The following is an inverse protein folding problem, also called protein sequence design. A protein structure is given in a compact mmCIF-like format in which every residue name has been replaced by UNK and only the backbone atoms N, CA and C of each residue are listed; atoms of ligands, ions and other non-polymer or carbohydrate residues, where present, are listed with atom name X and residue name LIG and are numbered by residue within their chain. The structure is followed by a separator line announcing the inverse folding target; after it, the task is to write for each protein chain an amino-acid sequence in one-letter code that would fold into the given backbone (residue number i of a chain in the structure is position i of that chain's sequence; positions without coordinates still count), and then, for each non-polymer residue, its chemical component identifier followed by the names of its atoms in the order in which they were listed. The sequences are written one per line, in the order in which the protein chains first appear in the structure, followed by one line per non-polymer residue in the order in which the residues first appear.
data_IF_691861478985
#
_entry.id   IF_691861478985
#
_cell.length_a   1.000
_cell.length_b   1.000
_cell.length_c   1.000
_cell.angle_alpha   90.00
_cell.angle_beta   90.00
_cell.angle_gamma   90.00
#
_symmetry.space_group_name_H-M   'P 1'
#
loop_
_entity.id
_entity.type
_entity.pdbx_description
1 polymer ?
#
# COMPACT_ATOMS: atom_id res chain seq x y z
N UNK A 1 -12.15 43.28 59.33
CA UNK A 1 -11.79 41.71 58.87
C UNK A 1 -12.12 41.44 56.83
N UNK A 2 -11.00 41.63 56.82
CA UNK A 2 -11.53 42.09 54.75
C UNK A 2 -11.00 40.37 54.30
N UNK A 3 -12.08 39.95 53.40
CA UNK A 3 -11.61 38.65 52.85
C UNK A 3 -11.24 39.12 51.42
N UNK A 4 -10.05 38.18 51.16
CA UNK A 4 -9.28 38.69 49.59
C UNK A 4 -10.14 37.55 48.92
N UNK A 5 -10.96 37.39 47.79
CA UNK A 5 -10.74 36.51 46.97
C UNK A 5 -10.17 36.53 46.38
N UNK A 6 -9.27 35.13 45.99
CA UNK A 6 -8.06 34.86 44.79
C UNK A 6 -9.40 34.55 43.39
N UNK A 7 -9.26 35.23 42.60
CA UNK A 7 -9.87 34.64 41.24
C UNK A 7 -8.85 33.94 40.45
N UNK A 8 -8.67 32.41 40.45
CA UNK A 8 -7.43 31.98 39.57
C UNK A 8 -8.18 31.51 38.00
N UNK A 9 -8.45 32.16 36.99
CA UNK A 9 -8.46 32.03 35.38
C UNK A 9 -7.78 31.17 35.13
N UNK A 10 -8.16 29.72 34.72
CA UNK A 10 -7.40 28.68 34.04
C UNK A 10 -7.83 29.00 32.68
N UNK A 11 -7.16 29.51 31.71
CA UNK A 11 -7.03 29.11 30.28
C UNK A 11 -6.51 27.87 30.25
N UNK A 12 -7.71 26.88 29.64
CA UNK A 12 -7.49 25.85 28.76
C UNK A 12 -6.91 26.23 27.30
N UNK A 13 -5.84 26.10 27.18
CA UNK A 13 -5.57 26.22 25.70
C UNK A 13 -5.98 25.11 25.23
N UNK A 14 -6.67 25.21 24.09
CA UNK A 14 -7.35 24.33 22.84
C UNK A 14 -6.03 24.35 21.83
N UNK A 15 -4.97 23.22 21.87
CA UNK A 15 -4.35 22.89 20.63
C UNK A 15 -5.27 21.70 19.59
N UNK A 16 -5.24 22.22 18.70
CA UNK A 16 -5.83 20.90 17.86
C UNK A 16 -5.17 20.12 18.06
N UNK A 17 -5.84 18.91 18.38
CA UNK A 17 -5.05 17.53 17.71
C UNK A 17 -4.99 17.71 16.69
N UNK A 18 -3.85 17.18 15.90
CA UNK A 18 -3.80 17.17 14.49
C UNK A 18 -3.64 15.42 14.56
N UNK A 19 -4.62 15.14 13.76
CA UNK A 19 -4.67 13.64 13.76
C UNK A 19 -3.44 13.15 12.96
N UNK A 20 -2.56 12.22 13.64
CA UNK A 20 -1.23 11.68 13.38
C UNK A 20 -2.07 10.68 12.25
N UNK A 21 -2.06 10.97 10.76
CA UNK A 21 -2.25 9.56 10.01
C UNK A 21 -1.28 8.16 10.63
N UNK A 22 -2.88 7.31 10.68
CA UNK A 22 -2.06 6.06 11.27
C UNK A 22 -1.20 5.61 10.04
N UNK A 23 0.04 5.36 10.53
CA UNK A 23 0.92 4.49 10.05
C UNK A 23 -0.12 3.27 9.34
N UNK A 24 0.43 3.14 8.08
CA UNK A 24 -0.52 1.90 7.18
C UNK A 24 0.14 0.85 7.73
N UNK A 25 -0.37 -0.21 8.33
CA UNK A 25 -0.12 -1.41 9.01
C UNK A 25 0.68 -2.76 7.92
N UNK A 26 1.77 -2.79 8.29
CA UNK A 26 3.08 -3.80 7.56
C UNK A 26 2.06 -4.47 6.93
N UNK A 27 1.10 -5.22 7.63
CA UNK A 27 0.43 -6.34 6.63
C UNK A 27 -0.26 -5.86 5.23
N UNK A 28 -0.92 -4.86 5.24
CA UNK A 28 -1.84 -3.85 4.58
C UNK A 28 -1.28 -3.89 3.18
N UNK A 29 -1.95 -4.00 1.99
CA UNK A 29 -1.55 -4.52 0.65
C UNK A 29 -2.17 -5.66 -0.01
N UNK A 30 -1.65 -5.94 -1.12
CA UNK A 30 -2.28 -7.06 -2.34
C UNK A 30 -1.54 -8.34 -2.41
N UNK A 31 -2.11 -9.59 -1.99
CA UNK A 31 -1.25 -10.66 -1.90
C UNK A 31 -1.99 -11.84 -2.04
N UNK A 32 -1.21 -12.47 -3.26
CA UNK A 32 -1.24 -13.44 -3.74
C UNK A 32 -0.76 -14.78 -3.54
N UNK A 33 -1.39 -16.05 -3.83
CA UNK A 33 -0.74 -17.40 -3.53
C UNK A 33 -0.19 -17.94 -4.81
N UNK A 34 -0.04 -16.91 -5.94
CA UNK A 34 1.26 -17.61 -7.13
C UNK A 34 0.91 -16.01 -8.00
N UNK A 35 2.50 -16.19 -8.20
CA UNK A 35 2.72 -14.70 -9.12
C UNK A 35 1.69 -14.25 -10.04
N UNK A 36 1.42 -14.72 -10.88
CA UNK A 36 0.15 -14.94 -12.12
C UNK A 36 -1.08 -14.30 -11.87
N UNK A 37 -1.27 -14.05 -10.09
CA UNK A 37 -2.58 -13.33 -9.85
C UNK A 37 -2.27 -12.06 -9.54
N UNK A 38 -1.05 -11.29 -9.57
CA UNK A 38 -0.79 -9.97 -9.51
C UNK A 38 -1.22 -8.81 -11.43
N UNK A 39 -1.98 -8.05 -10.64
CA UNK A 39 -2.34 -7.04 -11.77
C UNK A 39 -4.13 -7.21 -12.19
N UNK A 40 -4.29 -8.47 -11.46
CA UNK A 40 -5.99 -8.60 -11.49
C UNK A 40 -6.62 -7.60 -10.25
N UNK A 41 -7.67 -7.39 -10.48
CA UNK A 41 -8.67 -6.69 -9.77
C UNK A 41 -8.54 -7.67 -8.17
N UNK A 42 -8.81 -7.58 -7.01
CA UNK A 42 -8.68 -8.35 -5.87
C UNK A 42 -10.54 -9.33 -6.08
N UNK A 43 -11.04 -8.69 -6.62
CA UNK A 43 -12.56 -9.51 -6.50
C UNK A 43 -12.71 -10.36 -7.80
N UNK A 44 -11.61 -10.44 -8.64
CA UNK A 44 -11.46 -11.64 -9.71
C UNK A 44 -11.09 -12.94 -9.02
N UNK A 45 -11.52 -13.91 -9.64
CA UNK A 45 -11.36 -15.57 -9.35
C UNK A 45 -9.41 -15.25 -9.83
N UNK A 46 -8.65 -15.84 -8.58
CA UNK A 46 -6.93 -15.90 -8.68
C UNK A 46 -6.37 -14.69 -8.79
N UNK A 47 -7.12 -13.78 -8.55
CA UNK A 47 -6.55 -12.21 -8.12
C UNK A 47 -6.23 -12.16 -6.85
N UNK A 48 -5.58 -10.98 -6.38
CA UNK A 48 -4.85 -11.15 -4.69
C UNK A 48 -6.22 -10.81 -4.20
N UNK A 49 -5.41 -11.34 -2.61
CA UNK A 49 -6.12 -10.71 -1.56
C UNK A 49 -5.57 -9.43 -1.01
N UNK A 50 -6.93 -8.43 -0.82
CA UNK A 50 -6.19 -7.12 -0.23
C UNK A 50 -6.34 -7.09 1.46
N UNK A 51 -5.49 -7.33 1.72
CA UNK A 51 -5.30 -6.38 3.19
C UNK A 51 -5.36 -4.86 3.31
N UNK A 52 -6.72 -4.71 4.08
CA UNK A 52 -6.50 -3.24 4.24
C UNK A 52 -6.38 -3.35 5.94
N UNK A 53 -6.50 -1.61 5.97
CA UNK A 53 -6.37 -1.62 7.59
C UNK A 53 -7.40 -2.42 8.33
N UNK A 54 -8.68 -2.51 7.93
CA UNK A 54 -9.72 -3.16 8.75
C UNK A 54 -10.75 -3.88 8.28
N UNK A 55 -10.49 -4.62 6.85
CA UNK A 55 -11.29 -5.50 5.95
C UNK A 55 -9.99 -6.11 5.34
N UNK A 56 -10.07 -7.38 4.95
CA UNK A 56 -9.79 -8.16 4.41
C UNK A 56 -10.79 -8.63 3.08
N UNK A 57 -10.28 -8.58 1.72
CA UNK A 57 -11.00 -9.34 0.67
C UNK A 57 -10.39 -9.85 -0.59
N UNK A 58 -11.32 -10.57 -0.92
CA UNK A 58 -10.86 -11.79 -1.99
C UNK A 58 -11.78 -11.56 -2.72
N UNK A 59 -11.72 -12.92 -3.69
CA UNK A 59 -12.77 -12.93 -5.31
C UNK A 59 -14.35 -13.40 -4.68
N UNK A 60 -13.97 -14.42 -3.51
CA UNK A 60 -15.51 -14.97 -3.13
C UNK A 60 -16.04 -14.32 -1.28
N UNK A 61 -15.05 -14.11 -0.64
CA UNK A 61 -14.89 -13.72 0.65
C UNK A 61 -14.51 -12.13 0.71
N UNK A 62 -15.61 -11.88 1.65
CA UNK A 62 -15.05 -10.70 2.62
C UNK A 62 -14.83 -10.63 4.36
N UNK A 63 -13.74 -10.00 4.91
CA UNK A 63 -13.72 -10.06 6.21
C UNK A 63 -13.34 -9.02 6.88
N UNK A 64 -14.15 -8.47 8.28
CA UNK A 64 -14.14 -6.78 8.65
C UNK A 64 -13.00 -7.55 9.74
N UNK A 65 -11.95 -6.63 9.97
CA UNK A 65 -10.98 -7.09 11.09
C UNK A 65 -11.64 -6.21 12.25
N UNK A 66 -12.06 -6.94 13.18
CA UNK A 66 -12.51 -6.55 14.59
C UNK A 66 -10.97 -5.70 15.35
N UNK A 67 -10.41 -6.71 15.46
CA UNK A 67 -9.08 -6.84 15.99
C UNK A 67 -8.01 -7.38 15.40
N UNK A 68 -6.43 -6.34 15.54
CA UNK A 68 -5.63 -6.60 15.01
C UNK A 68 -4.43 -6.37 15.66
N UNK A 69 -3.62 -7.04 17.14
CA UNK A 69 -2.68 -6.97 17.89
C UNK A 69 -1.93 -7.67 17.99
N UNK A 70 -0.57 -6.53 17.69
CA UNK A 70 1.03 -7.56 18.00
C UNK A 70 1.26 -8.60 18.72
N UNK A 71 1.68 -9.83 17.85
CA UNK A 71 1.89 -10.65 19.24
C UNK A 71 3.37 -10.69 20.06
N UNK A 72 4.02 -9.17 19.12
CA UNK A 72 4.79 -9.35 20.30
C UNK A 72 6.40 -9.84 20.20
N UNK A 73 6.57 -10.76 18.67
CA UNK A 73 7.65 -11.65 17.98
C UNK A 73 7.50 -10.89 16.67
N UNK A 74 8.53 -10.67 16.29
CA UNK A 74 8.74 -10.09 14.80
C UNK A 74 7.83 -9.10 14.04
N UNK A 75 7.72 -9.28 12.72
CA UNK A 75 6.43 -8.48 12.18
C UNK A 75 5.00 -9.31 12.26
N UNK A 76 4.18 -10.00 13.62
CA UNK A 76 3.47 -10.52 13.68
C UNK A 76 2.33 -9.94 14.52
N UNK A 77 0.88 -10.67 14.07
CA UNK A 77 -0.21 -10.09 14.63
C UNK A 77 -1.12 -11.31 14.93
N UNK A 78 -2.38 -11.04 15.56
CA UNK A 78 -3.30 -11.81 15.88
C UNK A 78 -4.49 -11.16 15.41
N UNK A 79 -5.45 -11.49 14.12
CA UNK A 79 -6.27 -11.02 13.91
C UNK A 79 -7.45 -11.56 14.39
N UNK A 80 -8.94 -11.06 14.99
CA UNK A 80 -10.15 -11.70 14.83
C UNK A 80 -11.24 -11.06 13.87
N UNK A 81 -11.38 -12.04 13.04
CA UNK A 81 -11.66 -11.62 12.14
C UNK A 81 -13.93 -12.05 11.78
N UNK A 82 -14.45 -11.04 11.42
CA UNK A 82 -16.07 -11.14 11.55
C UNK A 82 -16.07 -11.42 9.55
N UNK A 83 -16.26 -12.46 9.37
CA UNK A 83 -15.84 -12.58 7.56
C UNK A 83 -17.57 -13.62 6.85
N UNK A 84 -17.70 -12.82 5.67
CA UNK A 84 -19.24 -14.02 4.67
C UNK A 84 -18.15 -14.39 3.52
N UNK A 85 -18.52 -15.48 3.25
CA UNK A 85 -17.85 -16.25 2.24
C UNK A 85 -19.28 -17.11 1.39
N UNK A 86 -19.17 -16.29 -0.08
CA UNK A 86 -21.03 -16.29 -0.64
C UNK A 86 -22.15 -16.39 0.11
N UNK A 87 -22.27 -15.20 0.81
CA UNK A 87 -23.35 -15.13 2.14
C UNK A 87 -23.14 -15.66 3.03
N UNK A 88 -22.46 -16.63 2.97
CA UNK A 88 -22.64 -17.25 4.45
C UNK A 88 -21.69 -16.87 5.43
N UNK A 89 -22.27 -16.49 6.89
CA UNK A 89 -21.16 -15.27 7.96
C UNK A 89 -20.79 -16.31 8.93
N UNK A 90 -19.45 -16.27 9.27
CA UNK A 90 -18.45 -16.58 10.02
C UNK A 90 -17.52 -15.94 10.60
N UNK A 91 -17.11 -16.38 11.99
CA UNK A 91 -15.89 -15.65 12.55
C UNK A 91 -14.29 -16.55 12.59
N UNK A 92 -13.50 -15.95 12.53
CA UNK A 92 -12.36 -16.73 12.69
C UNK A 92 -11.37 -16.04 13.31
N UNK A 93 -10.36 -16.50 13.85
CA UNK A 93 -8.94 -15.98 14.70
C UNK A 93 -7.86 -16.69 13.90
N UNK A 94 -6.85 -15.66 13.59
CA UNK A 94 -5.92 -16.19 12.31
C UNK A 94 -4.33 -15.32 12.58
N UNK A 95 -3.36 -15.76 13.06
CA UNK A 95 -2.06 -15.34 13.13
C UNK A 95 -1.45 -14.87 11.95
N UNK A 96 -1.41 -13.59 11.34
CA UNK A 96 -0.59 -13.24 10.02
C UNK A 96 0.85 -12.59 10.70
N UNK A 97 2.13 -13.37 9.70
CA UNK A 97 3.33 -13.30 10.31
C UNK A 97 3.50 -12.41 8.39
N UNK A 98 4.84 -11.43 8.91
CA UNK A 98 5.39 -11.14 7.37
C UNK A 98 7.06 -11.73 7.86
N UNK A 99 7.57 -12.52 7.14
CA UNK A 99 8.90 -12.81 7.17
C UNK A 99 9.85 -11.85 6.33
N UNK A 100 11.02 -11.66 6.52
CA UNK A 100 11.88 -11.03 6.18
C UNK A 100 12.68 -10.82 4.46
N UNK A 101 11.75 -12.16 4.09
CA UNK A 101 11.98 -12.48 2.58
C UNK A 101 11.11 -11.81 1.86
N UNK A 102 9.61 -10.84 2.78
CA UNK A 102 8.73 -10.41 2.26
C UNK A 102 7.35 -11.40 2.21
N UNK A 103 7.56 -11.78 2.59
CA UNK A 103 6.10 -13.37 2.65
C UNK A 103 5.04 -12.90 3.25
N UNK A 104 4.01 -12.95 3.70
CA UNK A 104 2.97 -13.27 4.90
C UNK A 104 2.72 -14.60 4.76
N UNK A 105 2.41 -15.24 6.03
CA UNK A 105 2.11 -16.09 6.49
C UNK A 105 0.51 -16.05 7.17
N UNK A 106 -0.39 -16.67 6.70
CA UNK A 106 -1.65 -17.09 7.75
C UNK A 106 -1.72 -18.34 8.47
N UNK A 107 -1.84 -17.99 9.76
CA UNK A 107 -1.87 -19.26 10.41
C UNK A 107 -3.47 -19.52 11.08
N UNK A 108 -4.35 -20.00 10.01
CA UNK A 108 -5.27 -20.42 10.42
C UNK A 108 -5.38 -20.99 12.10
N UNK A 109 -6.71 -21.38 12.27
CA UNK A 109 -7.12 -22.00 13.65
C UNK A 109 -6.72 -23.19 13.77
N UNK A 110 -7.02 -23.67 12.74
CA UNK A 110 -6.70 -25.46 12.33
C UNK A 110 -5.56 -25.90 12.44
N UNK A 111 -4.49 -24.64 12.52
CA UNK A 111 -3.25 -25.07 12.39
C UNK A 111 -2.59 -25.30 10.52
N UNK A 112 -3.68 -24.65 9.78
CA UNK A 112 -3.33 -24.57 8.10
C UNK A 112 -2.61 -23.47 8.19
N UNK A 113 -1.48 -23.36 7.22
CA UNK A 113 -0.66 -22.10 7.08
C UNK A 113 -0.52 -21.47 5.18
N UNK A 114 -0.94 -21.22 4.78
CA UNK A 114 -1.23 -20.37 4.06
C UNK A 114 0.08 -19.47 4.11
N UNK A 115 1.08 -19.40 2.80
CA UNK A 115 1.93 -18.49 2.12
C UNK A 115 1.64 -17.16 1.21
N UNK A 116 1.45 -16.08 0.98
CA UNK A 116 0.91 -15.25 0.29
C UNK A 116 2.40 -14.53 -0.03
N UNK A 117 2.42 -14.00 -1.22
CA UNK A 117 3.39 -13.37 -1.58
C UNK A 117 2.48 -11.79 -1.37
N UNK A 118 3.57 -10.67 -1.45
CA UNK A 118 3.16 -9.35 -1.81
C UNK A 118 2.84 -8.83 -3.24
N UNK A 119 2.54 -8.49 -3.95
CA UNK A 119 1.84 -8.14 -4.83
C UNK A 119 2.33 -6.67 -5.08
N UNK A 120 3.65 -6.25 -6.43
CA UNK A 120 4.07 -4.89 -6.33
C UNK A 120 2.86 -4.00 -6.29
N UNK A 121 3.49 -3.18 -6.00
CA UNK A 121 2.34 -1.70 -5.78
C UNK A 121 1.94 -1.58 -7.04
N UNK A 122 0.75 -1.88 -7.11
CA UNK A 122 0.05 -1.65 -8.74
C UNK A 122 0.00 -0.17 -9.33
N UNK A 123 0.75 -0.03 -9.67
CA UNK A 123 0.11 1.02 -10.31
C UNK A 123 -1.25 1.45 -10.60
N UNK A 124 -2.15 2.59 -10.09
CA UNK A 124 -3.09 2.95 -9.95
C UNK A 124 -3.56 3.03 -11.48
N UNK A 125 -2.41 3.73 -12.17
CA UNK A 125 -2.59 4.19 -13.44
C UNK A 125 -2.60 3.21 -14.50
N UNK A 126 -3.44 2.93 -15.26
CA UNK A 126 -3.81 2.66 -16.07
C UNK A 126 -3.34 3.19 -17.44
N UNK A 127 -2.69 1.80 -17.75
CA UNK A 127 -1.17 2.85 -19.27
C UNK A 127 -2.42 2.12 -20.54
N UNK A 128 -2.24 3.13 -21.67
CA UNK A 128 -2.93 2.85 -22.59
C UNK A 128 -1.84 1.52 -23.50
N UNK A 129 -2.89 0.88 -23.97
CA UNK A 129 -1.92 -0.25 -24.80
C UNK A 129 -1.92 0.13 -26.49
N UNK A 130 -2.43 1.24 -26.71
CA UNK A 130 -2.20 1.93 -28.30
C UNK A 130 -1.96 3.30 -28.18
N UNK A 131 -1.35 3.58 -29.53
CA UNK A 131 -0.57 5.09 -29.27
C UNK A 131 -1.39 6.19 -29.49
N UNK A 132 -2.48 6.13 -29.88
CA UNK A 132 -3.80 6.97 -30.02
C UNK A 132 -4.17 7.49 -28.86
N UNK A 133 -4.53 5.94 -27.84
CA UNK A 133 -4.70 6.42 -26.40
C UNK A 133 -3.78 7.24 -25.29
N UNK A 134 -2.73 6.85 -25.93
CA UNK A 134 -1.26 7.49 -25.22
C UNK A 134 -1.14 8.95 -25.42
N UNK A 135 -1.40 9.25 -26.99
CA UNK A 135 -0.86 10.50 -27.26
C UNK A 135 -2.59 11.60 -26.47
N UNK A 136 -3.82 10.93 -26.44
CA UNK A 136 -4.66 11.51 -25.98
C UNK A 136 -4.74 11.94 -24.27
N UNK A 137 -3.82 11.53 -23.50
CA UNK A 137 -3.60 11.43 -22.85
C UNK A 137 -1.92 12.41 -22.21
N UNK A 138 -1.81 13.42 -23.66
CA UNK A 138 -0.39 13.47 -23.61
C UNK A 138 0.44 13.01 -23.52
N UNK A 139 0.57 11.44 -23.59
CA UNK A 139 1.89 10.67 -23.20
C UNK A 139 2.69 10.53 -24.36
N UNK A 140 3.71 9.67 -24.34
CA UNK A 140 4.89 9.37 -25.69
C UNK A 140 4.60 8.09 -25.32
N UNK A 141 4.31 7.44 -26.78
CA UNK A 141 4.30 6.03 -27.25
C UNK A 141 5.81 5.69 -27.56
N UNK A 142 6.52 4.42 -27.18
CA UNK A 142 7.84 4.25 -27.62
C UNK A 142 8.16 2.98 -27.45
N UNK A 143 9.48 2.06 -27.85
CA UNK A 143 9.63 0.59 -27.11
C UNK A 143 10.52 1.23 -26.42
N UNK A 144 10.12 0.82 -25.36
CA UNK A 144 11.22 0.59 -23.94
C UNK A 144 11.40 -0.80 -23.14
N UNK A 145 12.49 -0.75 -22.26
CA UNK A 145 13.18 -1.95 -21.94
C UNK A 145 14.10 -2.95 -22.95
N UNK A 146 14.66 -3.28 -22.20
CA UNK A 146 15.59 -4.45 -23.05
C UNK A 146 15.27 -5.22 -24.19
N UNK A 147 13.86 -5.36 -23.84
CA UNK A 147 13.08 -6.59 -25.15
C UNK A 147 12.22 -5.23 -26.03
N UNK A 148 12.70 -4.00 -25.67
CA UNK A 148 11.87 -3.32 -26.93
C UNK A 148 10.33 -3.24 -27.00
N UNK A 149 9.43 -2.98 -25.70
CA UNK A 149 8.23 -4.02 -26.27
C UNK A 149 7.43 -2.00 -25.93
N UNK A 150 6.62 -1.99 -26.78
CA UNK A 150 6.23 -0.82 -26.95
C UNK A 150 4.86 -0.10 -26.11
N UNK A 151 5.36 0.39 -25.10
CA UNK A 151 4.54 1.10 -23.87
C UNK A 151 4.42 2.27 -23.99
N UNK A 152 3.28 2.97 -23.19
CA UNK A 152 3.45 4.76 -22.90
C UNK A 152 3.88 5.26 -21.58
N UNK A 153 4.72 6.01 -22.23
CA UNK A 153 4.81 6.97 -20.81
C UNK A 153 3.99 7.86 -20.76
N UNK A 154 3.50 8.48 -19.76
CA UNK A 154 2.33 9.96 -19.17
C UNK A 154 3.31 10.58 -18.24
N UNK A 155 2.73 12.08 -18.60
CA UNK A 155 3.12 12.81 -17.23
C UNK A 155 2.71 12.23 -15.87
N UNK A 156 3.45 12.27 -15.12
CA UNK A 156 2.79 12.52 -13.37
C UNK A 156 1.94 13.68 -13.23
N UNK A 157 1.52 13.43 -12.48
CA UNK A 157 -0.02 14.24 -12.30
C UNK A 157 0.73 14.41 -10.99
N UNK A 158 1.31 14.37 -10.22
CA UNK A 158 2.51 14.48 -8.90
C UNK A 158 3.58 15.01 -9.48
N UNK A 159 4.05 15.16 -10.21
CA UNK A 159 5.38 15.88 -10.99
C UNK A 159 6.30 16.47 -9.96
N UNK A 160 7.48 16.82 -9.49
CA UNK A 160 8.03 17.81 -8.92
C UNK A 160 7.24 18.05 -7.34
N UNK A 161 6.04 17.48 -7.13
CA UNK A 161 6.02 17.32 -5.49
C UNK A 161 6.91 17.10 -4.63
N UNK A 162 7.13 17.55 -3.71
CA UNK A 162 7.67 17.47 -2.68
C UNK A 162 7.48 15.78 -1.81
N UNK A 163 8.45 15.03 -1.57
CA UNK A 163 7.87 13.53 -0.81
C UNK A 163 9.23 13.37 -0.21
N UNK A 164 8.71 12.11 0.64
CA UNK A 164 9.63 11.87 1.74
C UNK A 164 9.95 10.01 1.74
N UNK A 165 8.50 9.78 0.91
CA UNK A 165 8.27 8.05 1.05
C UNK A 165 8.36 7.87 -0.56
N UNK A 166 8.28 6.41 -0.69
CA UNK A 166 8.00 6.20 -2.40
C UNK A 166 6.64 6.19 -2.64
N UNK A 167 5.59 5.68 -1.22
CA UNK A 167 4.22 6.14 -1.38
C UNK A 167 3.50 7.35 -1.61
N UNK A 168 4.41 8.31 -1.47
CA UNK A 168 3.83 9.75 -1.43
C UNK A 168 3.53 9.93 -3.13
N UNK A 169 3.91 9.25 -3.69
CA UNK A 169 4.42 9.66 -5.56
C UNK A 169 3.58 8.54 -6.36
N UNK A 170 3.01 8.66 -7.45
CA UNK A 170 2.43 7.94 -8.69
C UNK A 170 3.66 7.05 -9.08
N UNK A 171 4.74 7.52 -9.39
CA UNK A 171 5.82 7.43 -10.16
C UNK A 171 7.36 7.09 -9.47
N UNK A 172 7.83 7.70 -8.20
CA UNK A 172 8.21 7.32 -7.39
C UNK A 172 8.92 8.44 -6.35
N UNK A 173 9.53 8.69 -5.29
CA UNK A 173 10.42 9.80 -4.92
C UNK A 173 11.81 9.75 -5.37
N UNK A 174 12.44 10.58 -6.11
CA UNK A 174 13.69 10.54 -7.23
C UNK A 174 14.37 11.44 -5.53
N UNK A 175 15.55 10.02 -5.03
CA UNK A 175 16.42 10.28 -3.82
C UNK A 175 17.02 11.98 -3.73
N UNK A 176 17.74 12.61 -5.25
CA UNK A 176 18.63 13.54 -5.73
C UNK A 176 17.63 14.48 -4.96
N UNK A 177 16.58 14.91 -5.72
CA UNK A 177 15.54 16.20 -5.36
C UNK A 177 14.43 15.77 -4.15
N UNK A 178 13.89 14.88 -3.54
CA UNK A 178 13.38 14.63 -2.60
C UNK A 178 12.21 15.19 -3.61
N UNK A 179 11.61 15.17 -4.98
CA UNK A 179 10.29 15.42 -5.66
C UNK A 179 9.70 14.03 -6.13
N UNK A 180 8.34 14.05 -6.84
CA UNK A 180 8.04 12.72 -6.99
C UNK A 180 8.79 13.14 -8.95
N UNK A 181 8.65 11.78 -9.19
CA UNK A 181 8.70 11.74 -10.57
C UNK A 181 8.09 12.20 -11.99
N UNK A 182 8.81 13.54 -12.86
CA UNK A 182 7.82 13.87 -13.74
C UNK A 182 6.95 12.64 -14.61
N UNK A 183 7.21 11.63 -14.70
CA UNK A 183 6.84 10.73 -15.44
C UNK A 183 6.82 8.88 -15.21
N UNK A 184 5.04 8.30 -15.54
CA UNK A 184 4.91 6.95 -15.12
C UNK A 184 4.72 6.22 -16.34
N UNK A 185 5.20 5.25 -16.78
CA UNK A 185 6.20 4.60 -15.76
C UNK A 185 7.76 4.98 -15.93
N UNK A 186 8.67 5.04 -14.75
CA UNK A 186 10.01 5.69 -15.19
C UNK A 186 10.83 4.99 -15.96
N UNK A 187 10.89 4.64 -16.83
CA UNK A 187 11.87 3.84 -17.65
C UNK A 187 13.50 4.21 -17.37
N UNK A 188 14.11 2.94 -17.49
CA UNK A 188 15.23 3.46 -17.13
C UNK A 188 16.21 2.80 -15.43
N UNK A 189 17.18 3.51 -15.50
CA UNK A 189 17.35 3.82 -13.94
C UNK A 189 17.99 4.87 -13.28
N UNK A 190 16.99 5.08 -11.85
CA UNK A 190 17.02 5.91 -11.27
C UNK A 190 17.37 5.69 -9.65
N UNK A 191 17.99 6.94 -9.00
CA UNK A 191 17.64 6.84 -7.82
C UNK A 191 16.18 6.85 -7.04
N UNK A 192 15.72 6.28 -6.19
CA UNK A 192 14.53 6.30 -5.87
C UNK A 192 14.52 6.23 -4.08
N UNK A 193 13.90 7.14 -3.40
CA UNK A 193 13.69 6.97 -1.67
C UNK A 193 12.85 5.42 -1.97
N UNK A 194 13.22 4.34 -0.97
CA UNK A 194 12.80 3.26 -0.62
C UNK A 194 11.79 3.11 0.73
N UNK A 195 11.29 2.60 0.89
CA UNK A 195 10.78 2.44 1.93
C UNK A 195 10.97 2.21 3.56
N UNK A 196 12.46 1.83 3.64
CA UNK A 196 13.22 2.13 4.37
C UNK A 196 14.04 3.74 4.53
N UNK A 197 13.41 4.21 3.79
CA UNK A 197 14.04 5.94 3.93
C UNK A 197 15.15 5.98 3.04
N UNK A 198 15.94 4.87 2.82
CA UNK A 198 17.50 5.15 2.01
C UNK A 198 17.03 5.42 0.30
N UNK A 199 18.18 5.85 0.06
CA UNK A 199 18.23 5.86 -1.17
C UNK A 199 18.60 4.50 -1.88
N UNK A 200 18.16 4.19 -3.36
CA UNK A 200 18.71 2.96 -3.69
C UNK A 200 18.27 2.87 -5.81
N UNK A 201 18.97 2.71 -6.33
CA UNK A 201 19.48 3.08 -7.54
C UNK A 201 17.99 1.73 -8.25
N UNK A 202 16.86 1.93 -9.13
CA UNK A 202 16.00 0.90 -9.19
C UNK A 202 16.36 1.43 -10.72
N UNK A 203 15.85 0.12 -11.39
CA UNK A 203 16.26 0.26 -13.11
C UNK A 203 15.12 -0.32 -13.00
N UNK A 204 13.87 0.18 -13.82
CA UNK A 204 12.85 -0.53 -14.62
C UNK A 204 13.09 -0.80 -16.18
N UNK A 205 12.80 -1.55 -17.09
CA UNK A 205 12.65 -2.04 -18.63
C UNK A 205 11.22 -2.07 -18.83
#
# INVERSE_FOLDING_TARGET
MRRIACALALLAALVPLAALGGDTPGWAGDWVFQPTGCGRDPGDEGGPVRFADRTIRGANFHCDIRKAEPIGVGQSWRMDLDCEEMGDPFTASEIVVLTTDGRMHRIIADGGIMTLMRCPPVSRVQFPQDADRCASQNGRWGLHGLSGEPSCVLPAPDAGRACTRPADCLGGCLADSLTCAPEIPLFGCHNLVQPNGRPAEICAN
#
